data_IF_524724484907
#
_entry.id   IF_524724484907
#
_cell.length_a   1.000
_cell.length_b   1.000
_cell.length_c   1.000
_cell.angle_alpha   90.00
_cell.angle_beta   90.00
_cell.angle_gamma   90.00
#
_symmetry.space_group_name_H-M   'P 1'
#
loop_
_entity.id
_entity.type
_entity.pdbx_description
1 polymer ?
#
# COMPACT_ATOMS: atom_id res chain seq x y z
N UNK A 1 -38.52 -8.17 -21.75
CA UNK A 1 -37.05 -7.91 -22.64
C UNK A 1 -37.56 -9.49 -22.79
N UNK A 2 -37.14 -9.81 -24.20
CA UNK A 2 -37.39 -11.38 -24.75
C UNK A 2 -36.75 -12.36 -24.69
N UNK A 3 -36.99 -13.27 -24.09
CA UNK A 3 -35.44 -14.51 -23.22
C UNK A 3 -34.49 -14.54 -24.46
N UNK A 4 -34.74 -14.40 -25.99
CA UNK A 4 -33.82 -14.69 -26.99
C UNK A 4 -32.41 -13.22 -26.96
N UNK A 5 -33.23 -12.14 -26.64
CA UNK A 5 -32.46 -11.19 -26.15
C UNK A 5 -31.57 -10.81 -25.26
N UNK A 6 -31.95 -11.59 -24.16
CA UNK A 6 -30.98 -11.74 -23.08
C UNK A 6 -30.05 -12.98 -22.89
N UNK A 7 -30.38 -13.95 -24.18
CA UNK A 7 -29.55 -14.55 -24.13
C UNK A 7 -28.34 -14.94 -25.29
N UNK A 8 -28.96 -13.85 -26.34
CA UNK A 8 -27.99 -13.32 -26.80
C UNK A 8 -26.70 -12.18 -25.99
N UNK A 9 -27.75 -11.22 -25.45
CA UNK A 9 -26.13 -10.44 -25.45
C UNK A 9 -25.42 -11.13 -23.91
N UNK A 10 -25.88 -11.84 -22.73
CA UNK A 10 -24.85 -12.91 -22.00
C UNK A 10 -24.01 -13.68 -22.55
N UNK A 11 -24.74 -13.88 -24.13
CA UNK A 11 -23.22 -14.74 -24.85
C UNK A 11 -22.35 -13.82 -25.32
N UNK A 12 -22.46 -12.49 -26.28
CA UNK A 12 -22.18 -11.61 -26.01
C UNK A 12 -20.99 -10.80 -25.05
N UNK A 13 -21.24 -11.32 -24.21
CA UNK A 13 -20.73 -10.80 -22.84
C UNK A 13 -19.60 -11.81 -22.20
N UNK A 14 -20.13 -13.06 -22.74
CA UNK A 14 -19.28 -14.12 -22.37
C UNK A 14 -17.93 -14.45 -23.00
N UNK A 15 -18.65 -14.30 -24.34
CA UNK A 15 -17.41 -13.98 -25.76
C UNK A 15 -16.39 -12.57 -25.13
N UNK A 16 -16.97 -11.87 -25.10
CA UNK A 16 -15.90 -10.51 -24.39
C UNK A 16 -15.55 -11.00 -23.50
N UNK A 17 -15.49 -11.69 -22.27
CA UNK A 17 -14.39 -12.24 -21.38
C UNK A 17 -13.57 -12.87 -22.07
N UNK A 18 -13.93 -13.92 -22.45
CA UNK A 18 -12.78 -14.88 -23.51
C UNK A 18 -11.75 -14.17 -23.97
N UNK A 19 -11.92 -13.00 -25.12
CA UNK A 19 -11.33 -12.14 -25.97
C UNK A 19 -10.38 -10.95 -24.96
N UNK A 20 -10.99 -11.00 -23.66
CA UNK A 20 -9.89 -10.52 -22.76
C UNK A 20 -9.07 -11.15 -21.84
N UNK A 21 -8.86 -12.37 -21.34
CA UNK A 21 -7.95 -13.24 -21.38
C UNK A 21 -6.97 -13.62 -21.99
N UNK A 22 -5.74 -12.75 -21.03
CA UNK A 22 -4.53 -13.12 -21.80
C UNK A 22 -3.94 -14.37 -21.97
N UNK A 23 -4.36 -15.01 -22.97
CA UNK A 23 -3.36 -15.94 -23.57
C UNK A 23 -2.07 -16.60 -23.87
N UNK A 24 -0.85 -17.86 -23.34
CA UNK A 24 0.17 -17.68 -23.63
C UNK A 24 -0.01 -18.21 -25.34
N UNK A 25 0.79 -17.41 -26.05
CA UNK A 25 0.86 -17.51 -27.69
C UNK A 25 0.57 -19.08 -28.44
N UNK A 26 0.04 -20.41 -27.49
CA UNK A 26 -0.44 -20.97 -28.37
C UNK A 26 -1.91 -21.71 -28.28
N UNK A 27 -2.25 -20.85 -27.57
CA UNK A 27 -4.04 -21.18 -27.55
C UNK A 27 -5.01 -19.75 -28.05
N UNK A 28 -4.11 -18.79 -28.87
CA UNK A 28 -5.15 -17.19 -29.01
C UNK A 28 -5.75 -17.45 -29.93
N UNK A 29 -5.90 -18.32 -30.35
CA UNK A 29 -7.05 -18.18 -31.59
C UNK A 29 -8.02 -18.70 -31.51
N UNK A 30 -8.28 -19.73 -30.49
CA UNK A 30 -9.15 -20.59 -30.58
C UNK A 30 -11.15 -20.16 -29.67
N UNK A 31 -12.33 -20.50 -30.82
CA UNK A 31 -13.52 -19.63 -30.33
C UNK A 31 -13.85 -20.42 -29.02
N UNK A 32 -14.25 -19.79 -27.97
CA UNK A 32 -14.80 -20.07 -26.71
C UNK A 32 -15.79 -22.01 -26.74
N UNK A 33 -16.31 -21.90 -27.71
CA UNK A 33 -17.54 -22.90 -28.40
C UNK A 33 -15.98 -24.23 -28.48
N UNK A 34 -15.09 -23.75 -28.89
CA UNK A 34 -14.38 -25.57 -28.80
C UNK A 34 -13.53 -25.96 -27.24
N UNK A 35 -14.18 -24.62 -26.79
CA UNK A 35 -13.67 -25.29 -24.73
C UNK A 35 -15.01 -25.50 -23.92
N UNK A 36 -16.12 -24.49 -24.04
CA UNK A 36 -17.34 -24.80 -23.75
C UNK A 36 -18.73 -24.51 -24.36
N UNK A 37 -19.37 -25.34 -23.87
CA UNK A 37 -20.93 -25.17 -24.35
C UNK A 37 -21.91 -24.43 -23.61
N UNK A 38 -22.19 -23.50 -23.86
CA UNK A 38 -22.99 -22.22 -23.06
C UNK A 38 -24.51 -22.63 -23.32
N UNK A 39 -25.17 -23.19 -22.77
CA UNK A 39 -26.54 -23.02 -22.31
C UNK A 39 -27.31 -22.15 -21.32
N UNK A 40 -28.67 -21.31 -21.67
CA UNK A 40 -28.69 -20.32 -20.99
C UNK A 40 -30.62 -20.84 -20.56
N UNK A 41 -31.17 -20.90 -19.72
CA UNK A 41 -32.12 -21.96 -19.14
C UNK A 41 -33.02 -20.46 -18.23
N UNK A 42 -34.12 -19.73 -18.54
CA UNK A 42 -34.48 -18.73 -17.61
C UNK A 42 -35.63 -19.59 -16.81
N UNK A 43 -35.83 -19.29 -15.70
CA UNK A 43 -36.70 -19.54 -14.64
C UNK A 43 -37.90 -18.55 -14.34
N UNK A 44 -39.02 -19.00 -14.17
CA UNK A 44 -40.22 -17.96 -13.57
C UNK A 44 -39.74 -17.37 -12.24
N UNK A 45 -40.23 -16.36 -11.80
CA UNK A 45 -39.80 -15.71 -10.56
C UNK A 45 -40.60 -16.75 -9.29
N UNK A 46 -40.02 -17.23 -8.76
CA UNK A 46 -40.69 -18.16 -7.94
C UNK A 46 -41.40 -17.69 -6.70
N UNK A 47 -41.90 -17.05 -6.25
CA UNK A 47 -42.72 -15.68 -5.09
C UNK A 47 -43.70 -15.76 -5.59
N UNK A 48 -44.06 -15.04 -6.56
CA UNK A 48 -45.12 -15.05 -7.71
C UNK A 48 -45.36 -16.06 -8.49
N UNK A 49 -44.52 -16.99 -9.11
CA UNK A 49 -44.99 -18.12 -10.07
C UNK A 49 -44.13 -19.79 -9.44
N UNK A 50 -44.74 -19.39 -8.73
CA UNK A 50 -44.05 -20.91 -7.50
C UNK A 50 -44.26 -21.96 -8.65
N UNK A 51 -45.33 -22.57 -8.89
CA UNK A 51 -45.99 -23.58 -9.72
C UNK A 51 -45.35 -24.11 -10.64
N UNK A 52 -45.17 -22.91 -11.52
CA UNK A 52 -44.78 -22.72 -12.84
C UNK A 52 -43.01 -22.77 -12.58
N UNK A 53 -42.57 -22.16 -11.37
CA UNK A 53 -41.04 -22.27 -11.36
C UNK A 53 -40.64 -23.99 -11.05
N UNK A 54 -41.48 -24.88 -10.28
CA UNK A 54 -41.41 -26.18 -9.87
C UNK A 54 -41.57 -26.66 -11.05
N UNK A 55 -42.79 -26.85 -12.22
CA UNK A 55 -42.66 -27.51 -13.37
C UNK A 55 -41.48 -26.69 -14.44
N UNK A 56 -40.27 -25.50 -14.38
CA UNK A 56 -39.74 -25.76 -15.32
C UNK A 56 -38.52 -26.14 -14.65
N UNK A 57 -38.39 -26.49 -13.35
CA UNK A 57 -37.05 -26.96 -12.82
C UNK A 57 -36.93 -28.45 -13.18
N UNK A 58 -38.37 -29.48 -12.72
CA UNK A 58 -38.67 -30.48 -12.97
C UNK A 58 -38.22 -31.13 -14.67
N UNK A 59 -38.53 -29.97 -15.63
CA UNK A 59 -38.32 -29.95 -16.96
C UNK A 59 -36.74 -29.94 -17.47
N UNK A 60 -36.27 -29.22 -16.68
CA UNK A 60 -34.71 -28.59 -16.41
C UNK A 60 -33.68 -30.32 -16.17
N UNK A 61 -34.63 -30.46 -14.73
CA UNK A 61 -33.60 -31.88 -14.39
C UNK A 61 -34.07 -33.28 -15.54
N UNK A 62 -34.80 -32.79 -16.34
CA UNK A 62 -35.05 -34.37 -17.04
C UNK A 62 -33.56 -34.05 -17.77
N UNK A 63 -33.32 -32.90 -18.24
CA UNK A 63 -32.23 -32.63 -19.30
C UNK A 63 -30.80 -33.12 -18.65
N UNK A 64 -31.00 -33.42 -17.14
CA UNK A 64 -29.95 -34.10 -16.66
C UNK A 64 -29.86 -35.29 -16.57
N UNK A 65 -30.68 -36.22 -16.11
CA UNK A 65 -31.40 -37.11 -16.31
C UNK A 65 -30.90 -38.22 -17.40
N UNK A 66 -31.84 -37.09 -18.34
CA UNK A 66 -31.24 -38.10 -19.91
C UNK A 66 -30.14 -37.09 -20.42
N UNK A 67 -29.26 -36.82 -19.84
CA UNK A 67 -28.05 -35.84 -20.25
C UNK A 67 -26.57 -36.31 -21.44
N UNK A 68 -27.29 -37.72 -22.04
CA UNK A 68 -26.46 -38.56 -23.02
C UNK A 68 -27.70 -38.62 -24.15
N UNK A 69 -28.73 -38.66 -23.86
CA UNK A 69 -29.98 -38.39 -25.34
C UNK A 69 -30.06 -36.94 -25.85
N UNK A 70 -30.17 -37.42 -27.22
CA UNK A 70 -30.67 -35.27 -27.73
C UNK A 70 -31.44 -35.14 -26.86
N UNK A 71 -30.83 -33.61 -27.10
CA UNK A 71 -31.69 -32.79 -25.77
C UNK A 71 -31.20 -32.80 -24.80
N UNK A 72 -29.69 -33.70 -23.95
CA UNK A 72 -29.37 -33.45 -23.12
C UNK A 72 -28.35 -32.36 -22.96
N UNK A 73 -27.65 -32.94 -21.70
CA UNK A 73 -26.45 -31.69 -21.54
C UNK A 73 -25.11 -31.96 -21.62
N UNK A 74 -24.53 -33.47 -21.79
CA UNK A 74 -23.50 -33.80 -21.28
C UNK A 74 -23.12 -34.68 -23.03
N UNK A 75 -23.92 -34.84 -24.22
CA UNK A 75 -23.74 -35.09 -25.02
C UNK A 75 -22.12 -35.49 -25.88
N UNK A 76 -21.22 -34.51 -25.62
CA UNK A 76 -20.44 -34.28 -26.72
C UNK A 76 -18.91 -33.98 -25.94
N UNK A 77 -18.70 -34.78 -24.07
CA UNK A 77 -17.72 -34.41 -23.63
C UNK A 77 -17.16 -35.39 -24.07
N UNK A 78 -15.81 -35.32 -24.36
CA UNK A 78 -14.51 -36.09 -24.70
C UNK A 78 -13.75 -36.84 -23.49
N UNK A 79 -13.84 -36.34 -22.40
CA UNK A 79 -12.62 -36.53 -21.54
C UNK A 79 -13.59 -37.18 -20.25
N UNK A 80 -13.25 -38.46 -20.00
CA UNK A 80 -14.19 -38.92 -18.70
C UNK A 80 -13.63 -39.79 -18.06
N UNK A 81 -12.70 -38.86 -16.72
CA UNK A 81 -12.18 -39.56 -15.42
C UNK A 81 -13.33 -40.69 -14.56
N UNK A 82 -12.66 -41.85 -14.79
CA UNK A 82 -12.83 -43.01 -13.41
C UNK A 82 -13.32 -42.37 -12.25
N UNK A 83 -14.38 -42.96 -12.22
CA UNK A 83 -14.59 -42.50 -10.73
C UNK A 83 -13.93 -42.70 -9.11
N UNK A 84 -12.92 -43.97 -9.96
CA UNK A 84 -12.17 -44.67 -8.59
C UNK A 84 -10.70 -43.44 -8.73
N UNK A 85 -10.80 -42.74 -9.65
CA UNK A 85 -9.45 -41.75 -10.25
C UNK A 85 -9.88 -40.17 -9.54
N UNK A 86 -11.02 -39.93 -9.82
CA UNK A 86 -11.47 -38.39 -9.69
C UNK A 86 -10.66 -37.91 -8.57
N UNK A 87 -10.90 -38.56 -6.83
CA UNK A 87 -10.65 -38.10 -6.08
C UNK A 87 -8.72 -37.84 -5.87
N UNK A 88 -8.01 -38.40 -6.86
CA UNK A 88 -6.29 -38.03 -7.06
C UNK A 88 -6.45 -36.73 -8.04
N UNK A 89 -7.36 -37.42 -9.10
CA UNK A 89 -7.10 -36.13 -10.06
C UNK A 89 -7.63 -34.54 -9.81
N UNK A 90 -8.79 -34.58 -9.07
CA UNK A 90 -9.03 -33.65 -8.23
C UNK A 90 -7.93 -33.33 -7.11
N UNK A 91 -7.30 -34.34 -6.21
CA UNK A 91 -6.20 -33.21 -4.93
C UNK A 91 -4.95 -32.77 -6.69
N UNK A 92 -5.10 -33.37 -7.23
CA UNK A 92 -3.97 -32.60 -8.06
C UNK A 92 -4.22 -31.24 -8.90
N UNK A 93 -5.29 -31.26 -9.50
CA UNK A 93 -6.26 -30.13 -9.83
C UNK A 93 -6.86 -28.53 -9.11
N UNK A 94 -6.16 -29.55 -7.16
CA UNK A 94 -6.51 -28.46 -6.26
C UNK A 94 -5.23 -27.83 -6.06
N UNK A 95 -4.10 -28.31 -6.12
CA UNK A 95 -2.56 -28.05 -5.62
C UNK A 95 -2.35 -27.29 -6.79
N UNK A 96 -2.18 -27.51 -8.07
CA UNK A 96 -2.00 -26.96 -9.18
C UNK A 96 -3.12 -25.17 -9.00
N UNK A 97 -4.37 -25.27 -8.42
CA UNK A 97 -4.85 -24.01 -7.87
C UNK A 97 -4.09 -23.33 -7.45
N UNK A 98 -3.50 -24.40 -5.65
CA UNK A 98 -3.53 -23.73 -4.10
C UNK A 98 -1.82 -22.85 -5.12
N UNK A 99 -0.75 -23.75 -5.43
CA UNK A 99 0.52 -22.95 -5.95
C UNK A 99 0.61 -22.21 -7.19
N UNK A 100 -0.67 -21.80 -7.47
CA UNK A 100 -0.54 -20.43 -8.64
C UNK A 100 -0.69 -19.28 -8.15
N UNK A 101 0.56 -18.94 -8.43
CA UNK A 101 0.66 -17.07 -7.86
C UNK A 101 -0.17 -16.25 -9.08
N UNK A 102 -0.54 -16.26 -9.71
CA UNK A 102 -1.21 -15.44 -10.80
C UNK A 102 -2.54 -15.40 -10.38
N UNK A 103 -3.06 -15.99 -9.48
CA UNK A 103 -4.42 -16.01 -8.61
C UNK A 103 -4.30 -16.61 -7.15
N UNK A 104 -3.00 -15.67 -6.81
CA UNK A 104 -2.25 -14.68 -5.46
C UNK A 104 -2.86 -13.32 -5.14
N UNK A 105 -4.42 -13.49 -5.21
CA UNK A 105 -5.20 -11.73 -5.16
C UNK A 105 -4.90 -11.14 -4.16
N UNK A 106 -4.36 -11.54 -2.58
CA UNK A 106 -3.82 -10.56 -1.79
C UNK A 106 -2.82 -10.23 -2.34
N UNK A 107 -1.84 -10.87 -3.07
CA UNK A 107 -0.47 -9.82 -3.50
C UNK A 107 -1.30 -9.12 -4.69
N UNK A 108 -2.04 -8.96 -5.13
CA UNK A 108 -2.73 -7.73 -6.16
C UNK A 108 -3.47 -6.70 -4.89
N UNK A 109 -3.92 -6.86 -3.77
CA UNK A 109 -4.24 -6.15 -2.97
C UNK A 109 -2.99 -5.45 -2.64
N UNK A 110 -2.28 -6.14 -1.94
CA UNK A 110 -1.06 -5.71 -1.27
C UNK A 110 -0.06 -4.87 -2.43
N UNK A 111 0.20 -4.85 -3.13
CA UNK A 111 0.74 -4.03 -4.30
C UNK A 111 -0.33 -2.93 -4.92
N UNK A 112 -1.13 -2.83 -4.81
CA UNK A 112 -2.00 -1.28 -4.68
C UNK A 112 -1.85 -0.96 -3.32
N UNK A 113 -1.78 -1.54 -2.54
CA UNK A 113 -1.58 -0.67 -1.52
C UNK A 113 0.00 -0.10 -1.46
N UNK A 114 0.78 -0.80 -1.73
CA UNK A 114 2.13 -0.26 -2.24
C UNK A 114 2.20 1.05 -2.82
N UNK A 115 1.98 1.11 -3.98
CA UNK A 115 1.52 1.83 -4.87
C UNK A 115 0.93 3.10 -4.04
N UNK A 116 -0.57 2.84 -3.51
CA UNK A 116 -1.13 3.94 -3.30
C UNK A 116 -0.05 4.66 -1.94
N UNK A 117 0.07 4.01 -0.98
CA UNK A 117 0.55 4.46 -0.04
C UNK A 117 1.81 4.79 0.05
N UNK A 118 2.92 4.64 -1.01
CA UNK A 118 3.98 5.42 -1.82
C UNK A 118 3.72 6.86 -2.36
N UNK A 119 2.82 6.65 -3.26
CA UNK A 119 2.06 7.75 -3.39
C UNK A 119 1.86 9.28 -2.62
N UNK A 120 1.13 8.65 -1.63
CA UNK A 120 0.71 9.07 -0.81
C UNK A 120 1.78 10.40 0.32
N UNK A 121 2.80 8.72 0.34
CA UNK A 121 4.07 9.53 1.29
C UNK A 121 5.01 10.47 0.43
N UNK A 122 4.62 10.34 -1.05
CA UNK A 122 5.57 11.11 -1.95
C UNK A 122 5.39 12.38 -1.61
N UNK A 123 3.97 12.52 -1.55
CA UNK A 123 3.10 13.79 -1.92
C UNK A 123 3.32 14.87 -0.57
N UNK A 124 3.08 13.80 0.73
CA UNK A 124 3.30 14.10 1.80
C UNK A 124 4.86 14.91 2.12
N UNK A 125 5.68 14.15 1.73
CA UNK A 125 7.37 14.81 1.41
C UNK A 125 7.34 15.93 0.84
N UNK A 126 6.75 15.82 -0.43
CA UNK A 126 6.57 17.03 -1.01
C UNK A 126 6.14 18.20 -0.80
N UNK A 127 5.29 17.79 0.23
CA UNK A 127 4.30 19.66 0.71
C UNK A 127 5.24 19.67 1.93
N UNK A 128 5.86 19.14 2.83
CA UNK A 128 6.79 19.02 3.89
C UNK A 128 8.03 20.13 3.19
N UNK A 129 8.01 19.46 2.37
CA UNK A 129 9.72 20.53 1.48
C UNK A 129 9.74 21.50 1.31
N UNK A 130 8.25 22.13 0.94
CA UNK A 130 8.24 23.34 0.78
C UNK A 130 7.00 23.94 1.68
N UNK A 131 6.63 23.63 3.03
CA UNK A 131 6.11 24.15 4.11
C UNK A 131 6.81 25.51 4.52
N UNK A 132 6.04 26.37 4.07
CA UNK A 132 6.09 27.89 5.01
C UNK A 132 7.07 27.87 6.17
N UNK A 133 6.94 27.23 6.89
CA UNK A 133 6.92 27.76 8.24
C UNK A 133 8.46 26.47 8.15
N UNK A 134 8.45 25.69 7.68
CA UNK A 134 9.44 24.47 7.56
C UNK A 134 11.07 25.81 6.56
N UNK A 135 10.78 26.34 5.76
CA UNK A 135 11.54 27.29 5.24
C UNK A 135 11.47 28.04 5.69
N UNK A 136 11.23 29.35 6.46
CA UNK A 136 11.37 30.19 7.55
C UNK A 136 12.47 30.06 8.00
N UNK A 137 12.31 28.60 8.58
CA UNK A 137 13.35 28.22 9.61
C UNK A 137 14.86 27.38 9.05
N UNK A 138 14.57 27.14 7.94
CA UNK A 138 15.94 26.60 7.01
C UNK A 138 16.56 27.95 7.17
N UNK A 139 15.74 28.88 6.55
CA UNK A 139 16.43 30.47 6.47
C UNK A 139 17.11 30.83 7.64
N UNK A 140 16.23 31.10 8.86
CA UNK A 140 16.81 31.57 10.00
C UNK A 140 17.94 31.24 10.46
N UNK A 141 17.84 29.57 10.32
CA UNK A 141 19.49 28.79 10.87
C UNK A 141 20.94 29.08 10.01
N UNK A 142 20.51 30.37 9.31
CA UNK A 142 21.71 29.80 8.16
C UNK A 142 22.30 31.42 8.85
N UNK A 143 21.54 32.30 9.45
CA UNK A 143 22.14 33.62 10.42
C UNK A 143 22.55 33.01 11.46
N UNK A 144 22.14 31.95 12.28
CA UNK A 144 22.74 31.67 13.23
C UNK A 144 21.49 30.74 13.73
N UNK A 145 21.98 30.28 15.25
CA UNK A 145 21.29 29.01 16.06
C UNK A 145 19.99 29.61 16.20
N UNK A 146 18.91 28.95 15.96
CA UNK A 146 17.35 29.03 16.22
C UNK A 146 16.54 28.26 17.68
N UNK A 147 16.33 28.66 18.08
CA UNK A 147 15.87 28.54 19.34
C UNK A 147 14.33 27.35 19.37
N UNK A 148 14.47 26.12 20.30
CA UNK A 148 13.75 25.24 19.89
C UNK A 148 13.18 24.64 18.45
N UNK A 149 14.16 25.02 17.48
CA UNK A 149 13.96 24.11 16.23
C UNK A 149 13.89 22.75 16.14
N UNK A 150 14.15 22.11 17.08
CA UNK A 150 13.86 20.48 17.85
C UNK A 150 12.78 20.30 17.64
N UNK A 151 11.64 20.94 18.22
CA UNK A 151 10.54 20.73 18.89
C UNK A 151 9.35 21.20 17.54
N UNK A 152 9.93 22.45 16.79
CA UNK A 152 9.10 23.07 16.13
C UNK A 152 9.21 22.14 14.79
N UNK A 153 10.12 21.63 14.36
CA UNK A 153 10.32 20.65 12.82
C UNK A 153 9.52 19.36 13.43
N UNK A 154 9.82 19.28 14.44
CA UNK A 154 8.79 17.77 15.21
C UNK A 154 7.72 17.95 14.80
N UNK A 155 7.06 19.46 15.56
CA UNK A 155 5.66 19.25 15.05
C UNK A 155 5.23 19.94 13.83
N UNK A 156 6.46 19.64 12.59
CA UNK A 156 5.84 19.95 11.41
C UNK A 156 5.59 18.96 10.90
N UNK A 157 6.50 18.02 11.34
CA UNK A 157 6.68 16.63 10.85
C UNK A 157 5.16 15.52 11.88
N UNK A 158 5.20 16.06 12.65
CA UNK A 158 3.79 15.10 13.21
C UNK A 158 3.12 15.36 12.70
N UNK A 159 2.44 16.58 12.06
CA UNK A 159 1.04 17.15 11.20
C UNK A 159 1.34 15.81 9.89
N UNK A 160 2.08 16.03 8.82
CA UNK A 160 2.34 15.45 7.73
C UNK A 160 2.17 13.82 8.15
N UNK A 161 2.85 13.56 9.21
CA UNK A 161 2.80 11.94 9.46
C UNK A 161 1.14 11.75 9.55
N UNK A 162 0.53 12.61 10.70
CA UNK A 162 -0.76 12.45 11.04
C UNK A 162 -1.71 12.72 9.60
N UNK A 163 -1.46 13.30 8.79
CA UNK A 163 -2.25 13.23 7.60
C UNK A 163 -1.93 12.05 6.69
N UNK A 164 -1.05 11.35 6.97
CA UNK A 164 -0.88 10.26 5.86
C UNK A 164 -1.12 9.25 6.52
N UNK A 165 -1.32 9.12 8.11
CA UNK A 165 -1.79 8.22 8.73
C UNK A 165 -3.64 8.45 8.56
N UNK A 166 -4.08 9.53 8.42
CA UNK A 166 -5.61 8.99 8.04
C UNK A 166 -5.34 8.72 6.56
N UNK A 167 -5.30 9.28 5.72
CA UNK A 167 -5.36 9.03 3.98
C UNK A 167 -5.21 7.68 4.28
N UNK A 168 -4.24 6.41 4.52
CA UNK A 168 -3.77 5.45 4.39
C UNK A 168 -4.74 4.26 5.19
N UNK A 169 -5.66 4.94 5.72
CA UNK A 169 -6.12 3.86 6.73
C UNK A 169 -6.36 2.73 6.57
N UNK A 170 -6.93 2.72 5.22
CA UNK A 170 -7.69 1.64 4.52
C UNK A 170 -7.05 0.40 3.96
N UNK A 171 -5.96 1.10 4.05
CA UNK A 171 -4.25 -0.30 3.31
C UNK A 171 -4.21 -1.03 4.13
N UNK A 172 -3.47 -1.87 3.69
CA UNK A 172 -2.84 -3.33 4.33
C UNK A 172 -1.63 -2.26 5.31
N UNK A 173 -1.95 -3.27 6.92
CA UNK A 173 -1.06 -2.20 7.93
C UNK A 173 0.24 -2.31 7.64
N UNK A 174 1.38 -3.42 7.04
CA UNK A 174 2.25 -3.64 6.76
C UNK A 174 2.79 -2.75 5.79
N UNK A 175 2.38 -2.92 4.91
CA UNK A 175 2.57 -1.58 4.02
C UNK A 175 2.57 0.05 4.07
N UNK A 176 1.09 0.32 4.57
CA UNK A 176 1.56 1.10 5.18
C UNK A 176 2.19 1.52 6.45
N UNK A 177 3.26 0.70 7.52
CA UNK A 177 4.00 1.34 8.60
C UNK A 177 5.10 1.24 7.89
N UNK A 178 5.70 0.47 6.80
CA UNK A 178 6.27 0.29 6.41
C UNK A 178 6.75 1.95 5.07
N UNK A 179 5.93 2.18 4.24
CA UNK A 179 5.88 3.61 3.98
C UNK A 179 5.73 5.08 4.67
N UNK A 180 5.19 4.83 5.82
CA UNK A 180 5.58 5.72 7.34
C UNK A 180 6.49 5.82 7.23
N UNK A 181 7.39 5.08 7.91
CA UNK A 181 8.85 4.75 8.03
C UNK A 181 9.72 5.08 7.19
N UNK A 182 9.41 4.63 5.92
CA UNK A 182 10.26 5.68 4.62
C UNK A 182 10.20 7.14 4.17
N UNK A 183 8.72 7.45 4.51
CA UNK A 183 8.38 8.53 4.69
C UNK A 183 9.23 9.37 5.25
N UNK A 184 8.81 8.96 7.08
CA UNK A 184 10.12 9.97 8.27
C UNK A 184 11.36 10.03 8.03
N UNK A 185 11.85 8.80 7.29
CA UNK A 185 13.22 8.77 7.36
C UNK A 185 13.92 9.29 5.79
N UNK A 186 13.02 9.88 5.13
CA UNK A 186 13.46 10.62 3.99
C UNK A 186 13.11 12.14 4.64
N UNK A 187 12.46 12.62 5.43
CA UNK A 187 11.71 14.02 5.76
C UNK A 187 12.97 14.28 6.76
N UNK A 188 13.60 13.40 7.51
CA UNK A 188 14.72 13.60 8.42
C UNK A 188 16.13 13.40 7.20
N UNK A 189 16.09 13.48 6.40
CA UNK A 189 17.36 13.72 5.11
C UNK A 189 17.18 15.03 4.97
N UNK A 190 15.89 15.54 4.29
CA UNK A 190 15.81 17.19 4.12
C UNK A 190 16.51 18.05 5.24
N UNK A 191 15.84 17.24 6.29
CA UNK A 191 16.08 18.23 7.62
C UNK A 191 17.09 18.57 8.01
N UNK A 192 18.39 17.21 7.58
CA UNK A 192 19.55 16.84 8.42
C UNK A 192 20.91 18.25 7.71
N UNK A 193 20.85 19.07 6.59
CA UNK A 193 21.73 20.00 6.66
C UNK A 193 21.19 21.73 7.49
N UNK A 194 19.72 21.68 7.47
CA UNK A 194 19.72 22.65 8.17
C UNK A 194 20.20 22.51 9.83
N UNK A 195 20.08 20.89 9.79
CA UNK A 195 20.59 20.66 11.57
C UNK A 195 21.86 20.90 11.89
N UNK A 196 22.50 20.31 10.83
CA UNK A 196 24.24 20.27 10.53
C UNK A 196 24.46 21.78 10.92
N UNK A 197 24.04 22.42 9.86
CA UNK A 197 24.31 24.21 10.36
C UNK A 197 23.72 24.79 11.74
N UNK A 198 22.95 24.44 12.37
CA UNK A 198 22.34 24.81 13.70
C UNK A 198 23.58 24.30 14.42
N UNK A 199 23.70 22.75 14.78
CA UNK A 199 24.97 22.30 15.10
C UNK A 199 26.23 22.98 15.42
N UNK A 200 27.08 23.34 14.38
CA UNK A 200 27.81 24.37 13.61
C UNK A 200 28.18 25.77 14.38
N UNK A 201 26.68 26.56 14.56
CA UNK A 201 26.51 27.61 15.27
C UNK A 201 26.23 27.46 16.50
N UNK A 202 25.86 26.55 17.50
CA UNK A 202 26.09 26.12 18.44
C UNK A 202 27.25 26.09 19.03
N UNK A 203 28.04 25.02 18.09
CA UNK A 203 29.36 24.74 18.26
C UNK A 203 30.26 25.84 18.63
N UNK A 204 29.94 27.13 17.68
CA UNK A 204 31.37 28.19 17.58
C UNK A 204 30.68 29.27 18.44
N UNK A 205 29.36 29.15 18.93
CA UNK A 205 28.89 29.94 20.15
C UNK A 205 29.82 29.33 21.11
N UNK A 206 29.59 28.77 21.24
CA UNK A 206 30.00 27.67 22.41
C UNK A 206 31.55 28.03 22.64
N UNK A 207 32.31 27.40 21.95
CA UNK A 207 33.66 27.83 22.06
C UNK A 207 34.41 29.24 22.38
N UNK A 208 33.53 29.93 21.39
CA UNK A 208 34.11 31.44 21.48
C UNK A 208 33.54 32.01 23.19
N UNK A 209 32.31 31.53 23.41
CA UNK A 209 32.27 32.02 25.21
C UNK A 209 33.04 31.12 26.25
N UNK A 210 33.20 30.27 25.81
CA UNK A 210 34.47 29.31 26.79
C UNK A 210 35.39 30.28 26.51
N UNK A 211 36.02 30.65 25.62
CA UNK A 211 37.27 31.70 25.59
C UNK A 211 37.17 32.70 26.49
N UNK A 212 36.20 33.70 25.92
CA UNK A 212 35.93 34.83 26.80
C UNK A 212 35.48 34.50 28.54
N UNK A 213 35.03 33.82 28.50
CA UNK A 213 34.23 33.54 29.69
C UNK A 213 36.12 33.06 30.95
N UNK A 214 37.03 32.25 29.95
CA UNK A 214 38.29 31.80 30.55
C UNK A 214 39.29 32.87 30.61
N UNK A 215 39.12 33.86 30.00
CA UNK A 215 40.19 34.93 29.46
C UNK A 215 39.25 35.71 30.70
N UNK A 216 38.41 36.29 31.41
CA UNK A 216 37.84 37.04 32.19
C UNK A 216 37.66 36.24 33.32
N UNK A 217 37.83 35.00 33.34
CA UNK A 217 37.63 33.68 34.77
C UNK A 217 39.83 34.47 35.81
N UNK A 218 40.27 33.86 34.06
CA UNK A 218 41.88 34.31 34.97
C UNK A 218 41.83 35.49 35.10
N UNK A 219 41.19 36.85 34.30
CA UNK A 219 41.84 38.35 34.90
C UNK A 219 41.24 38.70 36.58
N UNK A 220 40.40 37.78 36.80
CA UNK A 220 39.69 37.86 38.05
C UNK A 220 40.42 37.41 38.98
N UNK A 221 41.74 36.72 38.56
CA UNK A 221 42.23 36.11 39.52
C UNK A 221 42.55 34.59 40.23
N UNK A 222 41.33 33.26 39.15
CA UNK A 222 41.11 32.44 39.84
C UNK A 222 41.81 31.66 39.73
N UNK A 223 41.87 30.43 40.07
CA UNK A 223 42.95 29.53 39.96
C UNK A 223 42.57 28.93 38.41
N UNK A 224 43.77 28.56 38.39
CA UNK A 224 43.44 28.12 36.25
C UNK A 224 42.37 26.93 36.27
N UNK A 225 43.03 25.75 37.07
CA UNK A 225 41.94 24.37 36.77
C UNK A 225 40.82 24.83 37.05
N UNK A 226 40.25 25.80 38.28
CA UNK A 226 38.84 25.32 38.49
C UNK A 226 38.07 26.65 37.92
N UNK A 227 39.06 27.52 36.86
CA UNK A 227 38.37 28.31 35.95
C UNK A 227 37.95 27.55 34.96
N UNK A 228 38.45 26.94 34.30
CA UNK A 228 38.35 25.83 33.69
C UNK A 228 37.17 25.19 33.57
N UNK A 229 37.34 24.18 34.59
CA UNK A 229 36.56 23.43 35.00
C UNK A 229 34.53 23.99 35.14
N UNK A 230 34.58 25.08 35.64
CA UNK A 230 33.71 25.93 35.69
C UNK A 230 33.05 26.47 34.69
N UNK A 231 33.99 27.27 33.65
CA UNK A 231 33.46 27.78 32.22
C UNK A 231 33.37 26.44 31.21
N UNK A 232 33.94 25.34 31.48
CA UNK A 232 33.53 23.76 30.30
C UNK A 232 32.27 23.77 30.99
N UNK A 233 31.59 23.22 32.33
CA UNK A 233 30.48 22.99 32.43
C UNK A 233 29.14 23.85 32.03
N UNK A 234 29.50 25.10 32.49
CA UNK A 234 28.44 25.72 32.25
C UNK A 234 28.16 26.50 30.63
N UNK A 235 29.40 26.45 29.64
CA UNK A 235 29.41 26.08 28.36
C UNK A 235 28.59 24.51 27.66
N UNK A 236 29.08 23.76 27.99
CA UNK A 236 28.13 22.46 27.94
C UNK A 236 26.95 22.55 28.29
N UNK A 237 26.48 22.95 29.34
CA UNK A 237 24.99 22.81 29.90
C UNK A 237 24.19 24.20 28.85
N UNK A 238 24.45 24.84 28.34
CA UNK A 238 24.02 25.67 27.51
C UNK A 238 24.18 24.93 26.18
N UNK A 239 24.83 24.53 25.62
CA UNK A 239 25.29 23.82 24.52
C UNK A 239 24.09 22.53 24.32
N UNK A 240 23.85 21.77 25.16
CA UNK A 240 23.05 21.06 25.82
C UNK A 240 21.56 21.40 25.12
N UNK A 241 21.40 22.36 26.18
CA UNK A 241 19.42 22.96 26.12
C UNK A 241 19.85 23.91 24.70
N UNK A 242 20.13 24.48 24.25
CA UNK A 242 20.20 24.62 22.62
C UNK A 242 20.46 23.41 21.33
N UNK A 243 20.50 22.19 21.69
CA UNK A 243 20.00 21.19 21.17
C UNK A 243 18.71 20.33 21.60
N UNK A 244 18.64 21.19 22.43
CA UNK A 244 16.90 20.44 23.06
C UNK A 244 15.95 20.99 21.68
#
# INVERSE_FOLDING_TARGET
TTLEYLKNALLEDIEKIWAAVDEPETLSTAPLGEFFNVEITALPYYEFQEKKFKEQVAQLRQRFVHSIYPGGLVGDRQEVVAASGFPLHAEEIWKKIKDNKDLDLPAVKVMVATVRCGEIADEKLKCFTFDEEWLKMKEAVQAGPESGFGKAVSSILENYLSEYDREVVYFDQEVRNDKRRQLLSNALMVVHDAYDTMLMHLYSNTVNRFKTSLEQSLNEGQEYVAAIHLCSQSCMLEFDQGCE
#
